data_IF_012074135288
#
_entry.id   IF_012074135288
#
_cell.length_a   1.000
_cell.length_b   1.000
_cell.length_c   1.000
_cell.angle_alpha   90.00
_cell.angle_beta   90.00
_cell.angle_gamma   90.00
#
_symmetry.space_group_name_H-M   'P 1'
#
loop_
_entity.id
_entity.type
_entity.pdbx_description
1 polymer ?
#
# COMPACT_ATOMS: atom_id res chain seq x y z
N UNK A 1 18.66 31.76 -33.05
CA UNK A 1 18.21 30.48 -33.37
C UNK A 1 17.34 30.16 -31.78
N UNK A 2 16.39 30.40 -31.42
CA UNK A 2 15.25 30.40 -30.48
C UNK A 2 14.16 29.95 -30.86
N UNK A 3 13.80 28.54 -29.98
CA UNK A 3 12.48 27.74 -30.64
C UNK A 3 12.73 26.47 -30.75
N UNK A 4 13.10 25.96 -29.17
CA UNK A 4 12.97 24.25 -29.51
C UNK A 4 12.96 23.72 -27.94
N UNK A 5 12.04 24.39 -27.08
CA UNK A 5 12.53 23.75 -25.77
C UNK A 5 11.10 24.15 -25.58
N UNK A 6 9.71 23.62 -25.65
CA UNK A 6 8.79 23.49 -25.09
C UNK A 6 7.68 22.58 -25.84
N UNK A 7 7.85 21.39 -25.41
CA UNK A 7 7.07 20.01 -25.61
C UNK A 7 7.68 18.99 -24.98
N UNK A 8 6.86 18.85 -23.48
CA UNK A 8 7.25 17.80 -23.10
C UNK A 8 5.91 18.25 -21.71
N UNK A 9 4.81 18.50 -21.71
CA UNK A 9 3.92 19.04 -20.47
C UNK A 9 2.79 19.32 -21.41
N UNK A 10 1.56 18.47 -21.09
CA UNK A 10 0.28 18.36 -21.68
C UNK A 10 -0.58 17.88 -22.87
N UNK A 11 -0.36 16.26 -22.53
CA UNK A 11 -1.56 15.53 -23.36
C UNK A 11 -2.37 14.76 -22.58
N UNK A 12 -3.22 15.74 -22.15
CA UNK A 12 -4.38 15.40 -21.55
C UNK A 12 -5.40 16.52 -21.83
N UNK A 13 -6.29 16.69 -22.72
CA UNK A 13 -7.56 17.12 -23.39
C UNK A 13 -7.18 17.48 -24.77
N UNK A 14 -7.65 16.86 -25.25
CA UNK A 14 -8.47 17.49 -26.48
C UNK A 14 -8.82 16.53 -27.80
N UNK A 15 -10.65 15.71 -27.62
CA UNK A 15 -10.89 15.60 -28.98
C UNK A 15 -12.43 15.63 -28.50
N UNK A 16 -12.71 16.52 -28.56
CA UNK A 16 -14.10 17.24 -29.25
C UNK A 16 -14.18 18.08 -30.47
N UNK A 17 -14.68 17.52 -30.84
CA UNK A 17 -15.66 18.27 -32.22
C UNK A 17 -15.55 17.63 -33.13
N UNK A 18 -16.55 16.63 -33.95
CA UNK A 18 -17.03 16.82 -35.16
C UNK A 18 -18.49 16.96 -35.20
N UNK A 19 -19.20 17.58 -35.82
CA UNK A 19 -20.87 17.91 -35.32
C UNK A 19 -21.14 17.51 -37.06
N UNK A 20 -22.31 16.53 -36.76
CA UNK A 20 -23.38 16.15 -37.80
C UNK A 20 -24.21 15.68 -37.11
N UNK A 21 -25.10 17.04 -37.24
CA UNK A 21 -26.75 17.11 -37.43
C UNK A 21 -27.33 16.68 -38.37
N UNK A 22 -28.15 15.26 -37.30
CA UNK A 22 -29.14 14.57 -37.86
C UNK A 22 -30.20 14.05 -37.25
N UNK A 23 -31.22 14.96 -36.74
CA UNK A 23 -32.86 14.79 -36.97
C UNK A 23 -33.74 13.90 -35.59
N UNK A 24 -34.37 14.39 -35.73
CA UNK A 24 -35.41 14.01 -34.52
C UNK A 24 -35.47 12.48 -34.61
N UNK A 25 -35.50 11.84 -33.09
CA UNK A 25 -35.95 10.73 -33.23
C UNK A 25 -36.02 10.44 -31.67
N UNK A 26 -37.23 10.21 -30.51
CA UNK A 26 -37.18 9.77 -29.44
C UNK A 26 -36.50 10.43 -28.14
N UNK A 27 -36.72 10.63 -27.60
CA UNK A 27 -36.04 11.55 -26.33
C UNK A 27 -36.23 10.26 -25.24
N UNK A 28 -35.44 9.01 -25.24
CA UNK A 28 -35.67 8.14 -24.66
C UNK A 28 -34.98 8.66 -23.43
N UNK A 29 -35.51 9.11 -21.92
CA UNK A 29 -34.87 9.57 -20.53
C UNK A 29 -34.06 8.54 -20.76
N UNK A 30 -32.50 8.20 -20.72
CA UNK A 30 -31.68 7.64 -19.62
C UNK A 30 -31.83 8.20 -18.17
N UNK A 31 -32.84 7.92 -17.94
CA UNK A 31 -32.94 7.56 -16.54
C UNK A 31 -31.93 6.15 -15.48
N UNK A 32 -30.35 7.05 -15.96
CA UNK A 32 -29.88 5.53 -15.49
C UNK A 32 -29.41 6.28 -14.49
N UNK A 33 -29.93 5.18 -13.18
CA UNK A 33 -29.29 5.34 -11.85
C UNK A 33 -28.30 5.52 -11.85
N UNK A 34 -27.11 5.19 -12.63
CA UNK A 34 -25.35 5.12 -12.77
C UNK A 34 -25.41 6.42 -13.45
N UNK A 35 -24.57 7.54 -12.98
CA UNK A 35 -23.62 8.32 -13.85
C UNK A 35 -22.98 7.63 -14.94
N UNK A 36 -22.59 8.40 -15.84
CA UNK A 36 -21.43 7.62 -17.01
C UNK A 36 -19.90 7.54 -16.49
N UNK A 37 -19.67 8.62 -15.10
CA UNK A 37 -18.62 8.67 -14.43
C UNK A 37 -19.37 8.75 -13.10
N UNK A 38 -18.84 7.56 -12.55
CA UNK A 38 -18.90 7.24 -11.03
C UNK A 38 -18.00 7.97 -10.62
N UNK A 39 -18.03 8.79 -9.31
CA UNK A 39 -17.24 9.93 -8.47
C UNK A 39 -17.16 9.23 -6.85
N UNK A 40 -16.13 8.08 -7.01
CA UNK A 40 -16.03 7.89 -6.12
C UNK A 40 -14.98 8.51 -4.80
N UNK A 41 -15.67 8.65 -3.76
CA UNK A 41 -15.41 9.30 -2.31
C UNK A 41 -14.38 8.37 -1.75
N UNK A 42 -13.30 8.30 -1.25
CA UNK A 42 -12.43 7.34 -0.47
C UNK A 42 -11.63 8.03 0.29
N UNK A 43 -10.95 7.33 1.81
CA UNK A 43 -9.49 7.92 2.37
C UNK A 43 -8.22 7.02 1.78
N UNK A 44 -7.29 7.55 1.85
CA UNK A 44 -6.48 6.70 2.29
C UNK A 44 -6.46 5.68 3.44
N UNK A 45 -5.60 4.51 3.19
CA UNK A 45 -5.96 3.45 4.17
C UNK A 45 -5.30 2.41 3.68
N UNK A 46 -4.97 1.60 4.48
CA UNK A 46 -3.96 -0.23 3.74
C UNK A 46 -5.49 -1.03 2.91
N UNK A 47 -6.58 -0.52 3.11
CA UNK A 47 -7.45 -1.48 2.73
C UNK A 47 -8.36 -0.66 1.30
N UNK A 48 -8.19 0.65 1.93
CA UNK A 48 -9.62 0.67 0.70
C UNK A 48 -8.74 1.81 -0.44
N UNK A 49 -7.32 3.03 -0.07
CA UNK A 49 -7.24 3.36 -1.45
C UNK A 49 -5.86 3.80 -0.71
N UNK A 50 -4.78 3.25 -1.35
CA UNK A 50 -3.18 3.61 -1.14
C UNK A 50 -1.86 3.37 -2.51
N UNK A 51 -1.08 4.08 -2.80
CA UNK A 51 -0.10 4.19 -4.05
C UNK A 51 0.52 2.73 -3.80
N UNK A 52 1.35 1.65 -4.53
CA UNK A 52 1.98 1.14 -4.41
C UNK A 52 2.60 1.04 -5.62
N UNK A 53 3.96 1.02 -5.71
CA UNK A 53 5.49 1.62 -6.65
C UNK A 53 4.64 2.35 -8.07
N UNK A 54 3.83 2.92 -7.28
CA UNK A 54 3.21 3.78 -8.72
C UNK A 54 1.89 3.56 -9.27
N UNK A 55 1.56 2.22 -8.89
CA UNK A 55 0.16 1.97 -9.48
C UNK A 55 -0.74 2.03 -7.79
N UNK A 56 -2.42 2.06 -8.24
CA UNK A 56 -3.14 3.08 -7.81
C UNK A 56 -3.79 1.00 -7.13
N UNK A 57 -3.84 0.76 -5.62
CA UNK A 57 -4.38 -0.20 -4.90
C UNK A 57 -5.32 0.01 -3.79
N UNK A 58 -6.04 -1.26 -3.39
CA UNK A 58 -6.77 -0.80 -2.42
C UNK A 58 -8.11 -2.35 -2.20
N UNK A 59 -8.40 -2.91 -1.05
CA UNK A 59 -9.56 -4.08 -1.34
C UNK A 59 -10.49 -3.19 -1.82
N UNK A 60 -11.12 -2.17 -1.47
CA UNK A 60 -12.58 -1.18 -1.66
C UNK A 60 -11.77 -0.76 -2.98
N UNK A 61 -10.99 -0.23 -3.55
CA UNK A 61 -10.58 0.82 -4.88
C UNK A 61 -10.78 -0.97 -5.97
N UNK A 62 -10.26 -1.77 -5.59
CA UNK A 62 -10.59 -2.92 -6.57
C UNK A 62 -12.27 -3.35 -6.72
N UNK A 63 -12.97 -3.42 -5.77
CA UNK A 63 -14.19 -3.62 -5.85
C UNK A 63 -14.67 -2.71 -6.29
N UNK A 64 -14.85 -1.35 -5.94
CA UNK A 64 -15.54 -0.46 -6.82
C UNK A 64 -15.12 -0.62 -8.15
N UNK A 65 -14.24 -0.49 -9.32
CA UNK A 65 -13.52 -0.55 -9.89
C UNK A 65 -14.35 -1.89 -10.43
N UNK A 66 -14.41 -2.96 -10.06
CA UNK A 66 -15.15 -4.00 -10.45
C UNK A 66 -16.60 -3.84 -10.90
N UNK A 67 -17.55 -3.53 -9.83
CA UNK A 67 -18.60 -2.58 -10.07
C UNK A 67 -18.43 -1.80 -11.00
N UNK A 68 -18.03 -0.54 -11.43
CA UNK A 68 -17.86 0.06 -12.66
C UNK A 68 -17.66 -0.24 -13.67
N UNK A 69 -17.14 -1.10 -13.54
CA UNK A 69 -16.56 -2.27 -14.90
C UNK A 69 -17.42 -2.95 -15.28
N UNK A 70 -17.93 -3.66 -14.42
CA UNK A 70 -19.63 -4.62 -14.61
C UNK A 70 -20.83 -3.48 -15.32
N UNK A 71 -21.01 -1.97 -15.11
CA UNK A 71 -22.33 -1.40 -15.49
C UNK A 71 -21.69 -0.59 -16.40
N UNK A 72 -20.05 -0.63 -17.07
CA UNK A 72 -19.42 0.09 -18.29
C UNK A 72 -19.16 1.48 -18.20
N UNK A 73 -19.01 1.88 -16.47
CA UNK A 73 -18.66 3.26 -16.39
C UNK A 73 -17.97 3.77 -16.00
N UNK A 74 -17.04 4.83 -16.02
CA UNK A 74 -16.04 5.38 -15.90
C UNK A 74 -15.73 5.60 -14.24
N UNK A 75 -14.59 5.66 -13.25
CA UNK A 75 -14.41 6.01 -12.48
C UNK A 75 -13.93 7.42 -12.05
N UNK A 76 -14.00 8.00 -11.14
CA UNK A 76 -12.84 9.36 -10.67
C UNK A 76 -13.08 9.29 -9.21
N UNK A 77 -11.74 8.90 -8.86
CA UNK A 77 -11.62 9.25 -7.25
C UNK A 77 -11.22 10.70 -6.77
N UNK A 78 -12.10 10.98 -5.91
CA UNK A 78 -11.90 12.06 -5.14
C UNK A 78 -11.60 11.32 -3.41
N UNK A 79 -9.95 11.89 -3.07
CA UNK A 79 -9.59 11.86 -1.63
C UNK A 79 -9.76 12.67 -0.61
N UNK A 80 -10.50 12.25 0.13
CA UNK A 80 -11.13 12.85 1.86
C UNK A 80 -9.96 12.61 2.52
N UNK A 81 -9.46 13.75 3.81
CA UNK A 81 -8.73 13.51 4.83
C UNK A 81 -9.45 12.99 5.90
N UNK A 82 -10.71 12.80 6.13
CA UNK A 82 -11.73 12.18 7.09
C UNK A 82 -12.90 11.70 6.46
N UNK A 83 -13.69 10.75 7.31
CA UNK A 83 -15.01 10.14 6.63
C UNK A 83 -16.10 11.56 6.86
N UNK A 84 -16.45 12.62 7.94
CA UNK A 84 -16.76 13.54 7.61
C UNK A 84 -16.60 14.32 6.54
N UNK A 85 -15.82 14.50 6.62
CA UNK A 85 -15.18 15.32 4.98
C UNK A 85 -16.19 14.71 3.56
N UNK A 86 -15.85 13.07 3.20
CA UNK A 86 -16.78 12.11 2.55
C UNK A 86 -17.99 12.17 2.65
N UNK A 87 -18.98 12.40 4.07
CA UNK A 87 -20.40 12.61 4.08
C UNK A 87 -20.32 14.03 3.16
N UNK A 88 -19.64 15.09 3.57
CA UNK A 88 -20.46 16.41 3.17
C UNK A 88 -20.51 16.44 2.07
N UNK A 89 -19.17 15.87 1.39
CA UNK A 89 -18.68 15.87 0.03
C UNK A 89 -19.91 14.70 -1.02
N UNK A 90 -20.71 13.78 0.05
CA UNK A 90 -22.10 12.97 -0.94
C UNK A 90 -23.01 14.13 -0.74
N UNK A 91 -23.24 14.82 0.49
CA UNK A 91 -24.25 15.66 0.20
C UNK A 91 -24.59 16.41 -0.63
N UNK A 92 -23.37 16.85 -0.89
CA UNK A 92 -23.11 18.33 -1.54
C UNK A 92 -22.88 17.74 -2.84
N UNK A 93 -23.49 16.69 -3.44
CA UNK A 93 -22.87 16.07 -4.94
C UNK A 93 -21.51 15.97 -5.70
N UNK A 94 -20.76 16.67 -4.79
CA UNK A 94 -19.21 16.23 -5.15
C UNK A 94 -18.64 14.99 -5.60
N UNK A 95 -19.12 14.02 -4.72
CA UNK A 95 -18.97 12.21 -5.31
C UNK A 95 -20.37 11.97 -4.54
N UNK A 96 -20.55 10.77 -5.89
CA UNK A 96 -21.92 10.06 -5.88
C UNK A 96 -22.34 8.74 -4.58
N UNK A 97 -20.88 7.80 -4.45
CA UNK A 97 -20.74 7.16 -3.55
C UNK A 97 -19.27 7.16 -2.66
N UNK A 98 -19.66 6.86 -1.56
CA UNK A 98 -18.32 6.29 -0.85
C UNK A 98 -17.69 5.04 -0.55
N UNK A 99 -16.64 4.61 -1.07
CA UNK A 99 -16.02 3.55 -1.30
C UNK A 99 -14.77 3.15 -0.44
N UNK A 100 -15.97 3.27 1.17
CA UNK A 100 -15.10 3.21 2.58
C UNK A 100 -16.00 2.77 3.47
N UNK A 101 -15.56 1.92 4.68
CA UNK A 101 -16.45 1.76 5.85
C UNK A 101 -16.80 2.66 6.78
N UNK A 102 -17.96 2.94 6.11
CA UNK A 102 -18.95 3.85 6.79
C UNK A 102 -19.90 3.54 7.99
N UNK A 103 -19.87 3.15 9.46
CA UNK A 103 -20.59 2.43 10.12
C UNK A 103 -21.89 2.66 9.86
N UNK A 104 -22.38 1.82 10.31
CA UNK A 104 -24.20 1.33 10.39
C UNK A 104 -24.61 1.66 11.42
N UNK A 105 -24.71 3.19 12.07
CA UNK A 105 -25.90 3.54 13.58
C UNK A 105 -26.46 4.38 12.95
N UNK A 106 -26.97 4.54 14.35
CA UNK A 106 -28.49 5.20 14.12
C UNK A 106 -27.88 6.85 13.42
N UNK A 107 -27.01 7.19 13.83
CA UNK A 107 -26.30 8.55 13.64
C UNK A 107 -25.93 8.83 11.78
N UNK A 108 -25.15 7.58 12.11
CA UNK A 108 -24.98 7.98 10.03
C UNK A 108 -26.15 7.49 9.52
N UNK A 109 -27.24 6.99 9.61
CA UNK A 109 -28.48 6.38 8.95
C UNK A 109 -28.93 7.61 8.85
N UNK A 110 -28.93 8.58 9.27
CA UNK A 110 -29.37 10.02 8.88
C UNK A 110 -28.94 10.66 8.35
N UNK A 111 -28.13 10.93 7.51
CA UNK A 111 -26.62 10.93 6.96
C UNK A 111 -26.68 10.26 5.45
N UNK A 112 -26.75 9.18 5.14
CA UNK A 112 -26.59 8.14 4.40
C UNK A 112 -27.42 7.18 4.35
N UNK A 113 -27.12 6.50 2.83
CA UNK A 113 -27.54 5.38 2.58
C UNK A 113 -26.83 3.87 2.44
N UNK A 114 -26.63 3.39 3.08
CA UNK A 114 -26.03 2.44 3.27
C UNK A 114 -26.24 0.99 2.15
N UNK A 115 -25.06 0.50 1.57
CA UNK A 115 -25.16 -0.20 0.39
C UNK A 115 -23.78 -1.19 0.33
N UNK A 116 -23.93 -2.30 -0.81
CA UNK A 116 -23.28 -2.82 -0.61
C UNK A 116 -23.22 -3.89 0.36
N UNK A 117 -22.12 -4.61 0.06
CA UNK A 117 -21.63 -5.82 1.12
C UNK A 117 -21.23 -5.74 2.61
N UNK A 118 -21.91 -6.00 4.03
CA UNK A 118 -21.45 -5.34 4.93
C UNK A 118 -20.13 -6.13 5.43
N UNK A 119 -19.45 -5.17 5.89
CA UNK A 119 -18.12 -5.30 6.61
C UNK A 119 -18.29 -5.29 8.44
N UNK A 120 -17.62 -6.50 9.04
CA UNK A 120 -17.79 -6.91 10.43
C UNK A 120 -16.81 -6.68 11.20
N UNK A 121 -16.40 -5.85 11.75
CA UNK A 121 -15.28 -5.37 12.13
C UNK A 121 -15.57 -5.33 13.56
N UNK A 122 -14.08 -6.03 14.58
CA UNK A 122 -14.09 -5.96 16.11
C UNK A 122 -13.11 -5.75 16.10
N UNK A 123 -12.25 -5.63 17.56
CA UNK A 123 -11.28 -5.34 18.25
C UNK A 123 -10.91 -6.67 18.31
N UNK A 124 -9.20 -6.89 18.38
CA UNK A 124 -9.00 -7.87 18.64
C UNK A 124 -7.89 -7.64 19.46
N UNK A 125 -7.43 -8.47 20.67
CA UNK A 125 -6.13 -8.66 21.25
C UNK A 125 -4.60 -9.05 19.86
N UNK A 126 -3.94 -8.48 20.03
CA UNK A 126 -2.81 -8.99 19.05
C UNK A 126 -1.40 -9.02 19.83
N UNK A 127 -1.13 -10.30 20.00
CA UNK A 127 -0.05 -11.30 21.02
C UNK A 127 0.81 -11.86 20.23
N UNK A 128 1.81 -12.62 20.23
CA UNK A 128 3.15 -13.45 20.05
C UNK A 128 2.46 -14.85 20.09
N UNK A 129 2.82 -15.30 19.02
CA UNK A 129 2.20 -16.89 18.12
C UNK A 129 2.92 -17.75 19.30
N UNK A 130 2.14 -18.41 20.53
CA UNK A 130 3.14 -18.93 21.50
C UNK A 130 2.18 -20.45 21.76
N UNK A 131 3.26 -21.59 22.43
CA UNK A 131 2.20 -22.75 23.06
C UNK A 131 1.43 -21.85 24.13
N UNK A 132 1.45 -20.91 24.93
CA UNK A 132 0.47 -20.15 26.06
C UNK A 132 -0.45 -19.14 25.13
N UNK A 133 -1.51 -18.91 24.64
CA UNK A 133 -2.14 -18.63 24.01
C UNK A 133 -2.97 -17.19 25.19
N UNK A 134 -3.28 -16.37 25.19
CA UNK A 134 -4.10 -15.78 26.15
C UNK A 134 -5.64 -15.85 25.06
N UNK A 135 -6.43 -17.10 25.45
CA UNK A 135 -7.71 -17.06 24.89
C UNK A 135 -9.19 -16.39 25.14
N UNK A 136 -9.40 -15.96 26.45
CA UNK A 136 -10.07 -15.25 27.31
C UNK A 136 -9.52 -14.22 27.27
N UNK A 137 -11.10 -13.07 28.05
CA UNK A 137 -10.71 -11.76 28.39
C UNK A 137 -10.27 -11.84 29.81
N UNK A 138 -10.46 -12.69 30.88
CA UNK A 138 -10.64 -12.74 32.09
C UNK A 138 -8.43 -12.69 32.11
N UNK A 139 -8.11 -13.66 31.15
CA UNK A 139 -6.72 -13.60 31.32
C UNK A 139 -6.05 -12.64 30.70
N UNK A 140 -6.40 -11.59 30.55
CA UNK A 140 -5.81 -9.75 30.55
C UNK A 140 -5.27 -9.55 32.36
N UNK A 141 -6.49 -9.76 33.68
CA UNK A 141 -6.05 -9.42 34.62
C UNK A 141 -4.43 -9.90 34.96
N UNK A 142 -3.36 -8.58 35.46
CA UNK A 142 -2.03 -8.80 35.59
C UNK A 142 -1.01 -8.66 34.25
N UNK A 143 -2.18 -8.47 33.24
CA UNK A 143 -1.39 -8.20 31.76
C UNK A 143 -0.99 -7.06 31.34
N UNK A 144 0.55 -6.60 30.94
CA UNK A 144 0.27 -5.55 30.61
C UNK A 144 0.11 -5.43 28.94
N UNK A 145 -1.08 -4.44 28.51
CA UNK A 145 -1.28 -3.97 27.47
C UNK A 145 -1.21 -2.56 26.76
N UNK A 146 -0.67 -2.56 25.80
CA UNK A 146 -0.05 -1.09 25.02
C UNK A 146 -1.27 -0.80 24.05
N UNK A 147 -1.84 0.84 24.24
CA UNK A 147 -2.31 1.25 23.28
C UNK A 147 -2.47 2.65 23.27
N UNK A 148 -2.52 2.94 21.89
CA UNK A 148 -2.98 4.60 21.58
C UNK A 148 -3.41 5.44 22.54
N UNK A 149 -2.66 6.87 22.90
CA UNK A 149 -2.90 7.38 23.71
C UNK A 149 -4.92 8.00 23.05
N UNK A 150 -5.63 8.28 24.06
CA UNK A 150 -6.65 8.86 23.55
C UNK A 150 -7.43 7.80 22.07
N UNK A 151 -6.99 7.16 22.02
CA UNK A 151 -7.64 6.26 21.02
C UNK A 151 -8.90 5.28 21.00
N UNK A 152 -9.83 5.15 20.25
CA UNK A 152 -10.78 3.98 20.67
C UNK A 152 -10.55 2.46 21.15
N UNK A 153 -9.53 2.41 21.09
CA UNK A 153 -8.86 1.29 21.63
C UNK A 153 -8.44 1.33 23.55
N UNK A 154 -7.60 2.63 23.69
CA UNK A 154 -7.57 2.86 24.55
C UNK A 154 -9.04 2.71 25.88
N UNK A 155 -9.70 3.44 25.09
CA UNK A 155 -11.83 3.51 25.82
C UNK A 155 -12.08 2.76 25.72
N UNK A 156 -11.63 1.35 24.76
CA UNK A 156 -12.30 0.10 24.78
C UNK A 156 -11.63 -0.80 26.17
N UNK A 157 -10.82 -0.79 26.26
CA UNK A 157 -9.75 -1.54 26.48
C UNK A 157 -9.98 -0.81 28.66
N UNK A 158 -10.17 0.09 28.48
CA UNK A 158 -10.62 0.48 29.89
C UNK A 158 -12.15 -0.22 30.35
N UNK A 159 -12.96 0.01 29.87
CA UNK A 159 -14.42 -0.25 29.69
C UNK A 159 -14.14 -2.24 29.83
N UNK A 160 -13.40 -2.58 29.32
CA UNK A 160 -12.83 -4.10 29.45
C UNK A 160 -12.18 -4.45 30.99
N UNK A 161 -11.54 -3.52 31.16
CA UNK A 161 -10.96 -3.73 32.47
C UNK A 161 -12.03 -3.45 33.72
N UNK A 162 -12.74 -2.89 33.46
CA UNK A 162 -14.22 -2.43 34.10
C UNK A 162 -14.99 -3.72 34.35
N UNK A 163 -15.30 -4.22 32.72
CA UNK A 163 -15.65 -5.09 33.07
C UNK A 163 -15.84 -6.73 33.54
N UNK A 164 -14.32 -6.62 33.35
CA UNK A 164 -14.19 -8.01 34.19
C UNK A 164 -13.69 -7.46 35.40
N UNK A 165 -13.66 -6.58 36.19
CA UNK A 165 -13.14 -6.34 37.35
C UNK A 165 -11.80 -6.09 38.10
N UNK A 166 -11.30 -5.22 36.88
CA UNK A 166 -10.20 -4.27 36.84
C UNK A 166 -8.92 -5.80 36.64
N UNK A 167 -7.91 -4.99 37.04
CA UNK A 167 -6.67 -5.33 36.86
C UNK A 167 -5.49 -5.91 35.74
N UNK A 168 -6.20 -5.29 34.66
CA UNK A 168 -5.63 -4.84 33.51
C UNK A 168 -4.22 -3.77 33.45
N UNK A 169 -2.73 -4.24 33.39
CA UNK A 169 -1.88 -2.63 32.97
C UNK A 169 -2.12 -2.30 31.95
N UNK A 170 -2.68 -1.13 32.02
CA UNK A 170 -2.90 -0.34 30.86
C UNK A 170 -1.49 0.41 30.19
N UNK A 171 -0.54 0.37 29.63
CA UNK A 171 0.31 1.58 29.42
C UNK A 171 -0.36 2.33 27.67
N UNK A 172 -0.78 3.65 27.82
CA UNK A 172 -1.39 4.65 26.61
C UNK A 172 0.20 5.12 26.59
N UNK A 173 0.44 4.93 25.09
CA UNK A 173 1.80 5.46 24.84
C UNK A 173 0.88 6.71 24.16
N UNK A 174 1.89 7.98 24.46
CA UNK A 174 1.34 9.56 24.02
C UNK A 174 2.61 9.75 23.02
N UNK A 175 2.86 8.59 22.31
CA UNK A 175 4.13 9.65 20.83
C UNK A 175 3.21 10.01 20.08
N UNK A 176 3.30 11.08 19.28
CA UNK A 176 2.42 11.68 18.30
C UNK A 176 2.85 10.88 17.16
N UNK A 177 3.34 10.05 17.24
CA UNK A 177 4.04 8.82 15.20
C UNK A 177 3.55 7.70 15.71
N UNK A 178 3.21 7.04 17.13
CA UNK A 178 2.56 5.56 16.90
C UNK A 178 1.11 5.40 16.58
N UNK A 179 1.38 4.51 15.52
CA UNK A 179 0.10 4.01 15.13
C UNK A 179 -0.10 2.33 15.15
N UNK A 180 -1.30 1.96 14.96
CA UNK A 180 -1.92 0.43 15.47
C UNK A 180 -0.92 -0.64 14.64
N UNK A 181 -0.28 -0.05 13.69
CA UNK A 181 0.66 -1.06 12.97
C UNK A 181 1.96 -0.86 13.66
N UNK A 182 2.42 0.00 14.38
CA UNK A 182 3.89 0.22 15.07
C UNK A 182 3.91 -0.35 16.09
N UNK A 183 2.42 -0.95 16.66
CA UNK A 183 2.41 -1.25 18.41
C UNK A 183 2.29 -2.80 17.40
N UNK A 184 1.68 -3.52 16.88
CA UNK A 184 1.64 -4.82 16.01
C UNK A 184 2.77 -5.32 16.05
N UNK A 185 3.57 -4.45 15.22
CA UNK A 185 5.25 -4.61 14.82
C UNK A 185 5.89 -4.82 16.04
N UNK A 186 5.86 -3.86 17.23
CA UNK A 186 6.18 -3.99 18.36
C UNK A 186 6.19 -5.33 19.02
N UNK A 187 5.11 -5.82 19.30
CA UNK A 187 4.30 -7.41 19.42
C UNK A 187 5.11 -8.05 18.95
N UNK A 188 5.22 -7.82 17.08
CA UNK A 188 5.87 -9.32 16.43
C UNK A 188 7.28 -9.16 16.41
N UNK A 189 8.49 -8.12 17.10
CA UNK A 189 9.69 -8.28 17.29
C UNK A 189 9.92 -8.51 18.53
N UNK A 190 8.53 -8.97 19.58
CA UNK A 190 9.04 -9.10 21.00
C UNK A 190 9.30 -7.74 21.94
N UNK A 191 8.61 -6.34 21.73
CA UNK A 191 8.99 -5.26 22.56
C UNK A 191 8.10 -5.14 23.36
N UNK A 192 6.72 -5.08 23.03
CA UNK A 192 5.74 -5.33 24.23
C UNK A 192 5.14 -6.22 23.94
N UNK A 193 4.18 -7.01 24.87
CA UNK A 193 3.71 -8.07 24.98
C UNK A 193 2.54 -8.21 24.38
N UNK A 194 1.49 -6.91 24.26
CA UNK A 194 0.43 -7.27 24.15
C UNK A 194 -0.23 -6.14 23.31
N UNK A 195 -0.92 -5.84 22.22
CA UNK A 195 -1.85 -4.71 22.03
C UNK A 195 -2.93 -4.80 21.11
N UNK A 196 -4.08 -4.15 20.91
CA UNK A 196 -5.32 -4.05 20.85
C UNK A 196 -5.32 -3.16 19.53
N UNK A 197 -6.22 -3.82 18.38
CA UNK A 197 -6.18 -2.92 17.05
C UNK A 197 -7.73 -3.66 16.53
N UNK A 198 -8.36 -3.21 15.29
CA UNK A 198 -9.46 -3.29 14.34
C UNK A 198 -9.04 -4.93 14.18
N UNK A 199 -9.84 -5.79 13.72
CA UNK A 199 -9.71 -6.98 12.99
C UNK A 199 -8.98 -6.97 11.80
N UNK A 200 -9.40 -5.95 11.27
CA UNK A 200 -9.15 -5.84 9.61
C UNK A 200 -7.72 -5.20 9.77
N UNK A 201 -7.01 -4.32 10.52
CA UNK A 201 -6.04 -4.47 10.56
C UNK A 201 -5.06 -5.10 10.80
N UNK A 202 -5.44 -5.99 12.00
CA UNK A 202 -4.80 -7.20 12.46
C UNK A 202 -4.46 -7.93 11.45
N UNK A 203 -5.86 -8.55 10.33
CA UNK A 203 -5.49 -9.44 9.79
C UNK A 203 -4.81 -8.90 8.16
N UNK A 204 -4.50 -7.36 8.23
CA UNK A 204 -3.47 -7.56 7.10
C UNK A 204 -2.07 -7.48 7.58
N UNK A 205 -1.99 -7.34 8.87
CA UNK A 205 -0.60 -7.13 9.39
C UNK A 205 0.11 -8.54 10.00
N UNK A 206 -1.06 -9.47 10.15
CA UNK A 206 -0.59 -10.93 9.66
C UNK A 206 -0.10 -11.25 8.77
N UNK A 207 -0.32 -10.38 7.49
CA UNK A 207 0.54 -10.92 6.04
C UNK A 207 1.60 -10.83 6.36
N UNK A 208 2.18 -9.46 6.85
CA UNK A 208 3.64 -9.19 7.23
C UNK A 208 4.43 -10.27 8.53
N UNK A 209 3.52 -10.14 9.53
CA UNK A 209 3.99 -10.86 10.32
C UNK A 209 2.97 -12.06 11.00
N UNK A 210 3.39 -13.76 10.52
CA UNK A 210 3.29 -14.70 10.75
C UNK A 210 3.26 -14.92 12.05
N UNK A 211 3.92 -14.80 12.99
CA UNK A 211 4.68 -14.74 14.37
C UNK A 211 3.75 -14.32 15.48
N UNK A 212 2.37 -13.30 15.10
CA UNK A 212 1.58 -13.39 15.96
C UNK A 212 0.32 -13.98 15.46
N UNK A 213 -0.91 -13.71 16.67
CA UNK A 213 -2.23 -14.45 17.32
C UNK A 213 -3.12 -13.18 17.32
N UNK A 214 -4.23 -13.48 16.21
CA UNK A 214 -5.16 -12.60 16.38
C UNK A 214 -6.98 -12.78 16.71
N UNK A 215 -6.51 -14.07 17.45
CA UNK A 215 -7.85 -14.62 17.49
C UNK A 215 -8.60 -14.22 18.60
N UNK A 216 -8.49 -13.49 19.76
CA UNK A 216 -9.24 -13.49 20.76
C UNK A 216 -9.53 -11.88 20.59
N UNK A 217 -11.09 -12.03 20.51
CA UNK A 217 -11.96 -10.67 20.18
C UNK A 217 -12.44 -10.24 21.61
N UNK A 218 -12.00 -9.02 21.42
CA UNK A 218 -11.95 -8.18 23.02
C UNK A 218 -13.12 -6.88 22.80
N UNK A 219 -14.15 -6.75 21.27
CA UNK A 219 -15.47 -5.87 21.46
C UNK A 219 -16.21 -6.67 21.05
N UNK A 220 -17.23 -6.00 20.96
CA UNK A 220 -18.93 -6.11 19.93
C UNK A 220 -18.54 -5.79 18.45
N UNK A 221 -19.06 -6.93 17.42
CA UNK A 221 -19.21 -6.19 16.28
C UNK A 221 -19.87 -5.25 15.84
N UNK A 222 -18.77 -4.50 14.92
CA UNK A 222 -19.28 -3.27 14.34
C UNK A 222 -19.45 -3.57 12.67
N UNK A 223 -20.78 -2.89 12.20
CA UNK A 223 -21.34 -3.20 10.78
C UNK A 223 -20.93 -1.99 10.00
N UNK A 224 -19.82 -2.05 8.91
CA UNK A 224 -19.65 -0.91 8.28
C UNK A 224 -20.48 -1.46 6.81
N UNK A 225 -20.10 -0.63 5.58
CA UNK A 225 -20.75 -0.75 4.22
C UNK A 225 -20.28 0.59 3.89
N UNK A 226 -20.37 0.83 2.61
CA UNK A 226 -20.17 1.97 1.24
C UNK A 226 -21.94 2.80 1.79
N UNK A 227 -21.37 3.57 0.90
CA UNK A 227 -22.72 4.38 1.11
C UNK A 227 -22.70 5.44 -0.07
N UNK A 228 -24.05 5.74 -0.43
CA UNK A 228 -24.48 6.93 -1.07
C UNK A 228 -25.56 7.83 -0.72
N UNK A 229 -26.04 9.21 -1.15
CA UNK A 229 -26.76 10.00 -1.03
C UNK A 229 -28.46 9.38 -0.46
N UNK A 230 -29.01 10.01 0.52
CA UNK A 230 -29.99 8.91 1.24
C UNK A 230 -31.25 8.79 -0.21
N UNK A 231 -31.23 9.83 -1.07
CA UNK A 231 -31.91 10.36 -1.85
C UNK A 231 -32.11 9.26 -3.50
N UNK A 232 -30.17 8.59 -3.38
CA UNK A 232 -29.83 7.84 -4.66
C UNK A 232 -30.17 6.38 -4.40
N UNK A 233 -31.64 5.91 -3.78
CA UNK A 233 -32.04 4.25 -3.52
C UNK A 233 -31.46 3.43 -4.82
N UNK A 234 -32.00 3.84 -6.14
CA UNK A 234 -31.50 3.41 -7.15
C UNK A 234 -30.35 2.99 -7.53
N UNK A 235 -28.78 3.87 -6.71
CA UNK A 235 -27.37 3.62 -7.43
C UNK A 235 -26.83 2.62 -5.89
N UNK A 236 -27.76 2.64 -4.78
CA UNK A 236 -27.80 1.99 -3.63
C UNK A 236 -28.42 0.60 -3.94
N UNK A 237 -29.25 0.21 -4.35
CA UNK A 237 -29.75 -1.28 -5.17
C UNK A 237 -28.91 -1.75 -6.34
N UNK A 238 -28.71 -1.10 -7.27
CA UNK A 238 -27.46 -1.63 -7.98
C UNK A 238 -26.07 -1.82 -7.43
N UNK A 239 -25.48 -1.24 -6.47
CA UNK A 239 -24.69 -1.66 -5.84
C UNK A 239 -24.85 -3.00 -4.66
N UNK A 240 -25.83 -2.92 -4.18
CA UNK A 240 -25.87 -3.90 -3.38
C UNK A 240 -26.15 -5.12 -4.22
N UNK A 241 -26.96 -5.56 -5.44
CA UNK A 241 -27.48 -6.40 -6.12
C UNK A 241 -25.72 -7.08 -6.53
N UNK A 242 -25.27 -5.97 -7.03
CA UNK A 242 -23.76 -6.28 -7.70
C UNK A 242 -23.06 -7.25 -6.71
N UNK A 243 -22.94 -6.68 -5.50
CA UNK A 243 -21.97 -7.34 -4.10
C UNK A 243 -22.39 -8.55 -3.63
N UNK A 244 -23.70 -8.94 -3.84
CA UNK A 244 -24.56 -10.12 -3.32
C UNK A 244 -24.02 -11.27 -4.24
N UNK A 245 -23.87 -10.77 -5.88
CA UNK A 245 -23.42 -11.83 -6.87
C UNK A 245 -21.84 -11.76 -6.73
N UNK A 246 -21.20 -10.62 -6.51
CA UNK A 246 -20.02 -10.84 -6.76
C UNK A 246 -18.91 -12.09 -5.77
N UNK A 247 -20.07 -11.73 -3.84
CA UNK A 247 -18.80 -12.28 -3.24
C UNK A 247 -19.15 -13.77 -2.94
N UNK A 248 -19.89 -14.10 -4.14
CA UNK A 248 -20.22 -15.67 -4.56
C UNK A 248 -19.04 -15.95 -5.27
N UNK A 249 -18.38 -15.14 -6.54
CA UNK A 249 -17.96 -15.14 -7.31
C UNK A 249 -16.22 -15.50 -7.13
N UNK A 250 -15.36 -16.35 -8.13
CA UNK A 250 -14.27 -16.36 -7.61
C UNK A 250 -13.02 -15.07 -7.69
N UNK A 251 -13.43 -14.25 -8.22
CA UNK A 251 -12.98 -13.05 -8.49
C UNK A 251 -12.40 -12.43 -7.17
N UNK A 252 -13.91 -12.03 -6.52
CA UNK A 252 -13.71 -11.37 -4.91
C UNK A 252 -13.00 -12.30 -4.26
N UNK A 253 -12.92 -13.26 -4.27
CA UNK A 253 -12.53 -14.23 -3.60
C UNK A 253 -10.40 -14.49 -3.65
N UNK A 254 -10.76 -14.36 -4.64
CA UNK A 254 -8.76 -13.99 -5.22
C UNK A 254 -8.55 -12.56 -4.60
N UNK A 255 -9.63 -11.62 -4.71
CA UNK A 255 -9.27 -10.16 -4.12
C UNK A 255 -8.92 -10.04 -2.78
N UNK A 256 -9.83 -10.39 -2.31
CA UNK A 256 -9.71 -10.65 -1.02
C UNK A 256 -8.37 -11.69 -0.10
N UNK A 257 -8.53 -13.19 -0.99
CA UNK A 257 -6.82 -13.45 -0.57
C UNK A 257 -5.86 -12.92 -1.02
N UNK A 258 -5.84 -11.72 -1.78
CA UNK A 258 -4.82 -11.24 -2.46
C UNK A 258 -4.01 -9.76 -1.14
N UNK A 259 -5.57 -9.60 -0.86
CA UNK A 259 -5.25 -8.47 0.66
C UNK A 259 -5.34 -8.88 1.55
N UNK A 260 -5.91 -9.80 2.28
CA UNK A 260 -6.01 -9.95 3.47
C UNK A 260 -5.15 -11.73 4.10
N UNK A 261 -4.69 -12.48 2.97
CA UNK A 261 -4.64 -14.01 3.16
C UNK A 261 -3.02 -14.16 2.96
N UNK A 262 -2.72 -13.19 1.17
CA UNK A 262 -0.91 -13.62 0.77
C UNK A 262 -0.25 -13.10 1.40
N UNK A 263 1.26 -13.62 1.84
CA UNK A 263 2.19 -13.26 2.44
C UNK A 263 2.78 -11.80 1.75
N UNK A 264 2.64 -10.71 2.65
CA UNK A 264 3.07 -9.12 1.90
C UNK A 264 4.64 -9.22 2.97
N UNK A 265 5.12 -9.95 3.76
CA UNK A 265 6.52 -10.07 3.89
C UNK A 265 7.73 -10.41 2.69
N UNK A 266 8.38 -9.50 2.56
CA UNK A 266 9.21 -9.54 1.41
C UNK A 266 10.22 -10.39 2.22
N UNK A 267 10.32 -11.12 3.39
CA UNK A 267 11.62 -12.07 4.08
C UNK A 267 11.64 -12.51 3.12
N UNK A 268 12.85 -12.46 2.84
CA UNK A 268 13.91 -13.55 2.95
C UNK A 268 13.71 -14.28 3.93
N UNK A 269 12.98 -15.96 3.92
CA UNK A 269 12.90 -16.87 4.85
C UNK A 269 14.23 -16.14 6.21
N UNK A 270 13.57 -16.04 7.13
CA UNK A 270 14.70 -15.76 7.90
C UNK A 270 15.10 -17.01 8.36
N UNK A 271 16.68 -17.51 8.06
CA UNK A 271 17.46 -18.76 7.57
C UNK A 271 17.88 -19.43 6.63
N UNK A 272 17.62 -18.16 5.12
CA UNK A 272 17.76 -17.98 3.98
C UNK A 272 18.87 -17.64 3.71
N UNK A 273 19.97 -17.50 4.44
CA UNK A 273 21.21 -17.81 4.63
C UNK A 273 21.99 -16.80 3.56
N UNK A 274 22.67 -15.82 3.79
CA UNK A 274 24.44 -15.24 3.28
C UNK A 274 25.11 -16.25 3.00
N UNK A 275 24.66 -17.85 3.05
CA UNK A 275 25.04 -19.03 2.89
C UNK A 275 24.75 -18.75 0.83
N UNK A 276 23.73 -19.17 0.61
CA UNK A 276 23.95 -19.48 -0.42
C UNK A 276 24.37 -18.51 -1.56
N UNK A 277 23.79 -16.67 -1.26
CA UNK A 277 24.45 -16.02 -1.87
C UNK A 277 25.92 -15.75 -1.71
N UNK A 278 26.42 -16.02 -0.65
CA UNK A 278 27.94 -16.51 -0.31
C UNK A 278 28.46 -17.48 -1.42
N UNK A 279 27.88 -18.40 -1.27
CA UNK A 279 28.66 -19.74 -2.02
C UNK A 279 28.56 -19.64 -3.46
N UNK A 280 27.68 -19.05 -4.03
CA UNK A 280 27.84 -18.27 -5.85
C UNK A 280 28.90 -17.93 -5.25
N UNK A 281 29.37 -16.33 -4.50
CA UNK A 281 30.35 -15.22 -5.05
C UNK A 281 31.99 -16.04 -4.97
N UNK A 282 31.51 -17.24 -4.04
CA UNK A 282 33.43 -17.90 -3.91
C UNK A 282 33.98 -17.91 -5.38
N UNK A 283 32.86 -18.32 -6.28
CA UNK A 283 33.50 -18.91 -7.43
C UNK A 283 33.48 -17.51 -8.34
N UNK A 284 33.31 -16.39 -7.98
CA UNK A 284 33.04 -15.13 -9.39
C UNK A 284 31.93 -14.91 -9.51
N UNK A 285 30.60 -16.03 -9.45
CA UNK A 285 29.40 -15.90 -9.81
C UNK A 285 28.72 -15.11 -8.95
N UNK A 286 27.42 -14.35 -8.89
CA UNK A 286 26.12 -13.99 -8.00
C UNK A 286 25.51 -15.49 -8.49
N UNK A 287 24.72 -15.55 -9.85
CA UNK A 287 24.07 -15.91 -9.92
C UNK A 287 24.37 -16.47 -11.80
N UNK A 288 22.98 -17.55 -12.25
CA UNK A 288 22.86 -17.97 -13.39
C UNK A 288 22.55 -17.09 -14.52
N UNK A 289 22.29 -15.57 -13.73
CA UNK A 289 22.12 -14.30 -14.83
C UNK A 289 22.61 -13.44 -14.94
N UNK A 290 24.22 -13.59 -14.12
CA UNK A 290 24.97 -12.53 -14.62
C UNK A 290 25.44 -12.03 -15.57
N UNK A 291 25.55 -13.04 -16.84
CA UNK A 291 25.66 -12.35 -18.19
C UNK A 291 24.25 -11.33 -18.48
N UNK A 292 23.43 -11.10 -18.29
CA UNK A 292 22.22 -10.37 -17.98
C UNK A 292 22.51 -9.28 -17.07
N UNK A 293 22.92 -9.24 -16.17
CA UNK A 293 23.26 -8.09 -15.70
C UNK A 293 24.88 -7.26 -16.01
N UNK A 294 25.48 -7.79 -15.90
CA UNK A 294 26.71 -7.18 -16.77
C UNK A 294 26.55 -6.38 -17.77
N UNK A 295 25.83 -7.14 -18.80
CA UNK A 295 25.34 -6.61 -20.32
C UNK A 295 24.60 -5.06 -19.83
N UNK A 296 23.40 -5.51 -19.41
CA UNK A 296 22.60 -4.38 -18.98
C UNK A 296 23.01 -3.36 -18.02
N UNK A 297 23.78 -3.52 -16.97
CA UNK A 297 24.61 -2.65 -16.61
C UNK A 297 25.69 -1.98 -16.84
N UNK A 298 26.51 -2.47 -17.90
CA UNK A 298 27.41 -2.25 -18.70
C UNK A 298 26.97 -1.04 -19.78
N UNK A 299 25.19 -1.10 -19.96
CA UNK A 299 24.53 -0.77 -21.43
C UNK A 299 23.60 0.69 -20.34
N UNK A 300 23.89 1.05 -19.45
CA UNK A 300 23.14 1.58 -18.06
C UNK A 300 24.05 2.85 -17.11
N UNK A 301 25.50 2.28 -17.36
CA UNK A 301 26.55 2.47 -16.13
C UNK A 301 26.15 2.32 -14.85
N UNK A 302 25.50 1.39 -15.09
CA UNK A 302 24.76 1.08 -13.62
C UNK A 302 26.21 -0.22 -12.94
N UNK A 303 26.47 -0.22 -11.91
CA UNK A 303 27.28 -1.66 -11.34
C UNK A 303 26.63 -2.77 -11.16
N UNK A 304 26.41 -3.86 -11.99
CA UNK A 304 26.27 -5.29 -12.59
C UNK A 304 25.82 -5.87 -10.44
N UNK A 305 26.58 -5.99 -10.15
CA UNK A 305 26.46 -6.29 -8.57
C UNK A 305 25.57 -5.71 -7.76
N UNK A 306 25.34 -4.30 -8.53
CA UNK A 306 24.00 -3.82 -7.50
C UNK A 306 22.66 -4.18 -8.23
N UNK A 307 22.64 -4.74 -9.61
CA UNK A 307 21.60 -5.02 -10.05
C UNK A 307 21.02 -6.46 -10.18
N UNK A 308 22.65 -7.48 -9.39
CA UNK A 308 22.45 -8.54 -9.01
C UNK A 308 21.55 -8.73 -7.82
N UNK A 309 22.15 -7.80 -6.65
CA UNK A 309 21.91 -7.19 -4.70
C UNK A 309 20.53 -7.01 -5.20
N UNK A 310 19.41 -6.26 -6.11
CA UNK A 310 18.12 -5.85 -6.23
C UNK A 310 17.34 -7.38 -6.66
N UNK A 311 17.84 -7.83 -7.70
CA UNK A 311 17.16 -9.48 -8.07
C UNK A 311 17.35 -10.37 -7.52
N UNK A 312 18.52 -10.57 -6.32
CA UNK A 312 18.15 -11.17 -5.25
C UNK A 312 17.06 -10.56 -3.96
N UNK A 313 16.97 -9.56 -4.10
CA UNK A 313 16.18 -9.26 -3.01
C UNK A 313 15.13 -9.41 -2.97
N UNK A 314 14.55 -9.18 -4.23
CA UNK A 314 13.17 -9.26 -5.31
C UNK A 314 12.76 -10.33 -5.49
N UNK A 315 13.58 -11.34 -5.46
CA UNK A 315 13.43 -12.53 -5.65
C UNK A 315 13.90 -13.81 -5.32
N UNK A 316 15.15 -13.32 -4.84
CA UNK A 316 16.17 -14.58 -5.22
C UNK A 316 16.83 -15.25 -6.37
N UNK A 317 16.74 -14.20 -7.58
CA UNK A 317 16.47 -14.79 -8.77
C UNK A 317 15.50 -15.88 -9.08
N UNK A 318 14.76 -15.97 -8.68
CA UNK A 318 13.66 -16.47 -9.63
C UNK A 318 12.70 -15.91 -10.51
N UNK A 319 12.84 -16.33 -11.51
CA UNK A 319 11.77 -15.67 -12.64
C UNK A 319 10.62 -15.82 -13.02
N UNK A 320 10.00 -17.29 -12.05
CA UNK A 320 8.65 -17.24 -12.26
C UNK A 320 7.55 -16.47 -10.91
N UNK A 321 8.40 -16.12 -10.18
CA UNK A 321 7.65 -15.12 -8.93
C UNK A 321 6.82 -14.15 -9.48
N UNK A 322 5.53 -14.29 -8.58
CA UNK A 322 3.84 -12.97 -8.76
C UNK A 322 4.18 -12.59 -7.71
N UNK A 323 4.60 -11.73 -7.11
CA UNK A 323 3.96 -11.17 -5.82
C UNK A 323 2.34 -10.36 -5.66
N UNK A 324 2.41 -10.58 -4.33
CA UNK A 324 0.96 -10.46 -4.33
C UNK A 324 0.24 -8.93 -4.71
N UNK A 325 1.32 -7.84 -5.15
CA UNK A 325 1.08 -6.34 -5.83
C UNK A 325 0.74 -7.67 -7.52
N UNK A 326 1.26 -8.62 -8.08
CA UNK A 326 1.27 -8.91 -9.09
C UNK A 326 2.57 -8.44 -9.70
N UNK A 327 3.62 -7.97 -8.84
CA UNK A 327 4.96 -7.90 -9.41
C UNK A 327 5.46 -8.92 -9.89
N UNK A 328 6.46 -9.05 -11.22
CA UNK A 328 6.55 -10.57 -11.63
C UNK A 328 8.13 -10.21 -12.30
N UNK A 329 8.67 -11.62 -12.32
CA UNK A 329 10.19 -11.63 -12.96
C UNK A 329 10.52 -11.26 -11.87
N UNK A 330 12.42 -11.83 -11.91
CA UNK A 330 13.55 -11.68 -11.26
C UNK A 330 13.79 -10.04 -10.48
N UNK A 331 13.07 -9.54 -11.30
CA UNK A 331 13.50 -7.83 -10.45
C UNK A 331 11.97 -7.61 -10.33
N UNK A 332 11.20 -8.34 -10.04
CA UNK A 332 10.07 -8.11 -9.52
C UNK A 332 9.19 -6.34 -10.14
N UNK A 333 8.83 -6.27 -11.40
CA UNK A 333 8.71 -5.88 -12.47
C UNK A 333 6.76 -5.85 -12.53
N UNK A 334 6.25 -4.48 -12.23
CA UNK A 334 4.96 -4.09 -12.09
C UNK A 334 4.30 -4.12 -13.70
N UNK A 335 2.95 -4.95 -14.17
CA UNK A 335 2.64 -5.24 -15.21
C UNK A 335 2.37 -3.70 -15.98
N UNK A 336 2.10 -2.47 -15.16
CA UNK A 336 1.73 -1.47 -15.84
C UNK A 336 3.39 -0.61 -16.48
N UNK A 337 4.08 -0.38 -15.34
CA UNK A 337 5.18 -0.25 -15.78
C UNK A 337 6.09 -0.81 -16.92
N UNK A 338 5.65 -2.71 -17.00
CA UNK A 338 6.58 -3.28 -18.34
C UNK A 338 5.79 -2.48 -19.48
N UNK A 339 4.73 -2.53 -19.25
CA UNK A 339 4.53 -1.86 -20.78
C UNK A 339 4.60 -0.64 -20.98
N UNK A 340 4.98 0.56 -19.65
CA UNK A 340 4.94 2.07 -20.46
C UNK A 340 6.85 2.13 -20.57
N UNK A 341 7.48 0.52 -20.61
CA UNK A 341 8.74 0.68 -21.13
C UNK A 341 9.28 -0.29 -22.45
N UNK A 342 7.82 -0.51 -22.86
CA UNK A 342 7.93 -1.72 -24.05
C UNK A 342 7.77 -3.27 -24.10
N UNK A 343 7.36 -3.68 -22.58
CA UNK A 343 7.84 -4.95 -21.95
C UNK A 343 6.31 -5.79 -22.31
N UNK A 344 5.67 -6.71 -23.11
CA UNK A 344 4.54 -7.26 -22.85
C UNK A 344 4.85 -7.95 -22.28
N UNK A 345 3.88 -8.40 -21.72
CA UNK A 345 3.41 -9.40 -20.36
C UNK A 345 3.55 -10.71 -20.38
N UNK A 346 3.45 -11.69 -21.72
CA UNK A 346 4.04 -12.66 -21.83
C UNK A 346 5.01 -12.80 -21.65
N UNK A 347 6.13 -11.81 -22.00
CA UNK A 347 7.89 -11.97 -21.77
C UNK A 347 8.24 -11.09 -20.31
N UNK A 348 6.95 -11.33 -19.78
CA UNK A 348 7.39 -10.55 -18.45
C UNK A 348 8.50 -11.49 -17.01
N UNK A 349 8.43 -12.05 -17.73
CA UNK A 349 9.14 -13.23 -16.85
C UNK A 349 10.51 -13.55 -17.12
N UNK A 350 11.04 -13.10 -18.98
CA UNK A 350 11.83 -13.57 -19.47
C UNK A 350 13.54 -12.91 -18.76
N UNK A 351 13.75 -13.15 -17.56
CA UNK A 351 15.00 -12.82 -17.39
C UNK A 351 15.79 -11.94 -17.61
N UNK A 352 16.68 -11.65 -18.81
CA UNK A 352 16.96 -10.55 -19.96
C UNK A 352 16.12 -9.22 -20.10
N UNK A 353 15.07 -9.69 -20.55
CA UNK A 353 14.33 -8.68 -20.79
C UNK A 353 13.82 -7.79 -19.64
N UNK A 354 13.45 -8.92 -18.35
CA UNK A 354 13.04 -7.97 -16.45
C UNK A 354 14.52 -7.29 -16.48
N UNK A 355 15.65 -7.70 -16.45
CA UNK A 355 16.89 -6.89 -15.84
C UNK A 355 17.14 -5.92 -16.96
N UNK A 356 16.42 -5.61 -18.08
CA UNK A 356 16.99 -4.47 -18.74
C UNK A 356 15.64 -3.45 -18.62
N UNK A 357 14.46 -4.12 -18.77
CA UNK A 357 13.60 -2.96 -18.00
C UNK A 357 14.13 -2.33 -16.22
N UNK A 358 14.21 -3.62 -15.94
CA UNK A 358 14.72 -2.76 -14.56
C UNK A 358 15.83 -1.52 -14.04
N UNK A 359 17.08 -2.16 -15.36
CA UNK A 359 18.10 -1.26 -15.28
C UNK A 359 17.26 0.23 -15.96
N UNK A 360 16.61 -0.20 -16.60
CA UNK A 360 16.47 1.38 -17.32
C UNK A 360 15.33 2.20 -16.55
N UNK A 361 14.70 1.26 -15.47
CA UNK A 361 14.14 2.43 -14.48
C UNK A 361 15.32 2.49 -13.63
N UNK A 362 16.14 2.20 -13.03
CA UNK A 362 17.14 2.57 -12.29
C UNK A 362 17.98 3.71 -12.51
N UNK A 363 18.15 3.97 -13.81
CA UNK A 363 19.18 5.16 -14.68
C UNK A 363 17.98 5.94 -14.63
N UNK A 364 16.89 6.14 -14.93
CA UNK A 364 15.78 7.17 -14.84
C UNK A 364 15.66 7.57 -13.84
N UNK A 365 15.44 6.78 -12.42
CA UNK A 365 15.66 7.23 -11.18
C UNK A 365 16.68 8.13 -11.01
N UNK A 366 17.94 7.33 -11.02
CA UNK A 366 18.82 8.28 -10.65
C UNK A 366 18.91 9.61 -11.12
N UNK A 367 18.87 9.43 -12.72
CA UNK A 367 19.14 11.20 -13.68
C UNK A 367 18.08 11.99 -13.02
N UNK A 368 16.89 11.50 -12.49
CA UNK A 368 15.85 12.44 -11.73
C UNK A 368 16.40 12.72 -10.34
N UNK A 369 16.70 11.81 -9.30
CA UNK A 369 17.19 12.17 -8.52
C UNK A 369 18.61 13.22 -8.06
N UNK A 370 19.53 12.89 -9.27
CA UNK A 370 20.84 13.77 -9.29
C UNK A 370 20.28 15.04 -9.06
N UNK A 371 19.85 16.39 -9.29
CA UNK A 371 19.25 17.22 -9.43
C UNK A 371 19.06 17.57 -7.91
N UNK A 372 19.15 16.70 -6.97
CA UNK A 372 18.28 16.96 -5.61
C UNK A 372 19.47 16.08 -4.52
N UNK A 373 19.93 14.81 -4.78
CA UNK A 373 20.86 14.53 -4.13
C UNK A 373 22.31 14.18 -5.13
N UNK A 374 23.45 15.42 -4.91
CA UNK A 374 24.09 15.09 -5.52
C UNK A 374 25.44 14.28 -5.22
N UNK A 375 25.36 13.93 -3.88
CA UNK A 375 26.21 12.50 -3.63
C UNK A 375 25.68 11.35 -3.99
N UNK A 376 26.51 10.75 -4.60
CA UNK A 376 26.20 9.32 -5.44
C UNK A 376 25.84 8.33 -4.29
N UNK A 377 26.49 7.86 -3.86
CA UNK A 377 26.46 7.15 -2.10
C UNK A 377 24.74 7.16 -1.49
N UNK A 378 24.88 8.63 -1.18
CA UNK A 378 23.41 8.76 -0.37
C UNK A 378 22.36 8.84 -2.27
N UNK A 379 22.40 9.47 -2.84
CA UNK A 379 21.44 9.31 -4.25
C UNK A 379 20.98 7.86 -4.25
N UNK A 380 22.23 6.54 -4.15
CA UNK A 380 21.92 5.08 -4.63
C UNK A 380 20.64 4.80 -3.87
N UNK A 381 20.38 5.33 -2.29
CA UNK A 381 19.86 4.64 -1.56
C UNK A 381 18.45 5.25 -1.58
N UNK A 382 18.36 6.83 -2.36
CA UNK A 382 17.04 6.74 -2.73
C UNK A 382 16.17 6.53 -3.72
N UNK A 383 17.52 5.96 -4.94
CA UNK A 383 16.82 5.24 -6.25
C UNK A 383 16.34 3.80 -5.63
N UNK A 384 17.08 3.21 -4.61
CA UNK A 384 16.66 2.09 -4.21
C UNK A 384 15.58 2.24 -3.88
N UNK A 385 15.19 3.21 -2.77
CA UNK A 385 13.63 3.46 -2.36
C UNK A 385 12.42 3.79 -3.28
N UNK A 386 13.04 4.73 -3.97
CA UNK A 386 12.19 4.80 -5.39
C UNK A 386 11.55 3.93 -6.36
N UNK A 387 12.81 3.18 -6.72
CA UNK A 387 12.69 1.52 -7.07
C UNK A 387 11.16 0.64 -5.90
N UNK A 388 11.38 0.52 -5.34
CA UNK A 388 10.54 -0.64 -4.24
C UNK A 388 9.42 0.57 -3.96
N UNK A 389 9.34 2.05 -3.74
CA UNK A 389 8.31 2.59 -3.04
C UNK A 389 7.18 3.37 -4.41
N UNK A 390 8.07 3.69 -5.21
CA UNK A 390 7.49 4.61 -6.31
C UNK A 390 8.13 5.90 -5.57
N UNK A 391 8.75 6.65 -6.82
CA UNK A 391 9.17 8.31 -6.85
C UNK A 391 7.80 9.04 -6.26
N UNK A 392 6.64 9.03 -6.38
CA UNK A 392 5.92 10.12 -5.71
C UNK A 392 5.77 10.11 -3.94
N UNK A 393 6.27 9.20 -3.19
CA UNK A 393 6.44 8.58 -2.11
C UNK A 393 8.06 8.77 -1.57
N UNK A 394 9.02 9.12 -2.21
CA UNK A 394 10.19 9.48 -2.39
C UNK A 394 10.15 11.22 -2.00
N UNK A 395 9.46 11.55 -2.93
CA UNK A 395 9.39 12.81 -3.48
C UNK A 395 8.59 13.63 -2.08
N UNK A 396 7.12 13.08 -1.69
CA UNK A 396 6.91 13.35 -0.03
C UNK A 396 7.55 13.21 0.95
N UNK A 397 8.59 12.11 1.28
CA UNK A 397 9.34 11.58 2.31
C UNK A 397 10.51 12.92 2.16
N UNK A 398 10.96 13.19 0.77
CA UNK A 398 12.07 14.61 0.83
C UNK A 398 11.34 15.52 1.33
N UNK A 399 9.89 16.36 1.03
CA UNK A 399 9.43 17.69 1.26
C UNK A 399 8.83 17.45 3.11
N UNK A 400 9.07 16.09 3.24
CA UNK A 400 8.23 15.75 4.78
C UNK A 400 10.01 16.55 6.09
N UNK A 401 10.79 15.58 5.17
CA UNK A 401 12.38 15.92 5.88
C UNK A 401 12.48 17.15 5.58
N UNK A 402 12.64 18.03 4.71
CA UNK A 402 12.49 19.81 4.95
C UNK A 402 11.50 19.99 5.68
N UNK A 403 10.50 19.94 5.55
CA UNK A 403 9.86 20.93 6.63
C UNK A 403 9.83 20.61 8.25
N UNK A 404 10.45 19.27 8.76
CA UNK A 404 10.15 18.65 9.88
C UNK A 404 11.94 18.69 10.27
N UNK A 405 12.40 19.97 9.61
CA UNK A 405 13.90 20.07 9.89
C UNK A 405 15.29 18.63 9.85
N UNK A 406 14.95 17.84 9.13
CA UNK A 406 15.66 16.95 9.18
C UNK A 406 16.78 17.38 7.53
N UNK A 407 17.49 16.54 7.14
CA UNK A 407 18.69 16.36 5.70
C UNK A 407 17.94 15.91 4.81
N UNK A 408 16.92 16.93 3.66
CA UNK A 408 16.84 16.10 2.41
C UNK A 408 17.21 15.01 1.55
N UNK A 409 18.76 15.47 1.43
CA UNK A 409 19.67 14.87 0.79
C UNK A 409 20.35 14.29 1.44
N UNK A 410 19.58 13.34 2.61
CA UNK A 410 20.57 12.28 3.37
C UNK A 410 19.69 11.29 4.18
N UNK A 411 19.43 10.00 3.42
CA UNK A 411 18.85 8.90 3.74
C UNK A 411 18.57 8.46 5.46
N UNK A 412 19.56 8.22 5.24
CA UNK A 412 19.67 7.27 7.06
C UNK A 412 19.73 8.58 8.23
N UNK A 413 18.59 8.24 9.35
CA UNK A 413 17.77 9.24 10.26
C UNK A 413 17.16 10.28 9.39
N UNK A 414 17.00 10.92 8.36
CA UNK A 414 16.77 11.92 7.98
C UNK A 414 15.30 11.60 6.59
N UNK A 415 15.38 11.50 5.69
CA UNK A 415 14.48 11.16 4.69
C UNK A 415 13.95 9.63 5.37
N UNK A 416 14.48 8.85 5.46
CA UNK A 416 14.48 7.15 5.97
C UNK A 416 13.23 7.66 7.07
N UNK A 417 13.84 8.58 8.25
CA UNK A 417 12.44 8.54 9.13
C UNK A 417 10.65 9.37 8.84
N UNK A 418 10.94 9.93 7.68
CA UNK A 418 10.46 11.04 7.17
C UNK A 418 9.42 9.87 6.01
N UNK A 419 9.68 8.89 5.62
CA UNK A 419 9.04 8.15 4.63
C UNK A 419 8.13 6.98 5.58
N UNK A 420 8.48 6.67 7.06
CA UNK A 420 8.02 5.91 8.36
C UNK A 420 6.89 6.87 8.80
N UNK A 421 6.87 7.98 8.87
CA UNK A 421 5.94 9.07 9.18
C UNK A 421 4.68 8.52 8.52
N UNK A 422 4.95 8.76 7.12
CA UNK A 422 3.75 8.25 5.86
C UNK A 422 2.97 7.40 6.42
N UNK A 423 2.79 6.93 7.61
CA UNK A 423 1.64 5.76 7.54
C UNK A 423 1.32 6.70 8.80
N UNK A 424 1.54 7.48 9.01
CA UNK A 424 0.30 8.17 10.25
C UNK A 424 -0.54 9.60 9.73
N UNK A 425 -1.94 9.52 9.64
CA UNK A 425 -2.97 10.50 8.94
C UNK A 425 -2.41 11.55 9.10
N UNK A 426 -1.51 12.15 9.99
CA UNK A 426 -0.87 13.79 10.77
C UNK A 426 0.14 14.17 9.66
N UNK A 427 0.50 13.25 9.03
CA UNK A 427 2.02 13.15 7.71
C UNK A 427 1.37 13.12 6.95
N UNK A 428 0.76 12.33 6.52
CA UNK A 428 0.62 11.87 4.71
C UNK A 428 -0.64 12.58 4.36
N UNK A 429 -1.81 13.47 5.29
CA UNK A 429 -2.09 14.35 4.61
C UNK A 429 -1.93 15.56 5.44
N UNK A 430 -0.46 16.02 5.14
CA UNK A 430 0.26 17.50 5.16
C UNK A 430 0.26 17.75 3.79
N UNK A 431 0.15 18.88 3.50
CA UNK A 431 -0.26 19.73 2.62
C UNK A 431 1.30 19.96 1.49
N UNK A 432 2.57 19.46 2.16
CA UNK A 432 3.71 19.12 1.37
C UNK A 432 3.52 16.99 0.54
N UNK A 433 2.86 16.74 1.55
CA UNK A 433 2.56 15.45 0.69
C UNK A 433 1.17 15.25 -1.00
N UNK A 434 1.67 14.84 -1.37
CA UNK A 434 0.84 14.33 -3.01
C UNK A 434 0.30 13.05 -3.19
N UNK A 435 1.00 11.97 -2.66
CA UNK A 435 0.81 10.61 -2.87
C UNK A 435 0.19 9.95 -1.60
N UNK A 436 -0.10 10.37 -0.34
CA UNK A 436 -1.13 10.13 1.07
C UNK A 436 -0.36 8.72 1.70
N UNK A 437 -1.38 8.01 2.57
CA UNK A 437 -0.77 6.91 2.98
C UNK A 437 0.42 6.24 2.21
N UNK A 438 1.44 6.15 3.20
CA UNK A 438 2.35 4.60 2.57
C UNK A 438 3.23 3.90 3.54
N UNK A 439 3.35 2.78 3.89
CA UNK A 439 3.58 1.93 4.68
C UNK A 439 5.24 1.91 4.36
N UNK A 440 6.04 3.19 4.76
CA UNK A 440 7.78 3.43 4.64
C UNK A 440 8.35 1.86 5.24
N UNK A 441 7.96 1.10 6.20
CA UNK A 441 8.81 0.35 6.63
C UNK A 441 9.74 -0.71 5.87
N UNK A 442 9.19 -1.45 4.99
CA UNK A 442 9.37 -2.16 3.70
C UNK A 442 10.72 -1.73 2.70
N UNK A 443 10.17 -0.65 2.38
CA UNK A 443 10.94 -0.03 1.39
C UNK A 443 12.75 0.37 2.48
N UNK A 444 12.17 0.91 3.86
CA UNK A 444 13.46 1.23 4.73
C UNK A 444 14.36 -0.82 5.12
N UNK A 445 13.71 -1.49 4.91
CA UNK A 445 14.12 -2.56 5.13
C UNK A 445 14.71 -2.86 3.82
N UNK A 446 14.23 -2.65 2.47
CA UNK A 446 14.54 -3.30 1.33
C UNK A 446 15.75 -1.88 1.06
N UNK A 447 15.93 -1.31 1.15
CA UNK A 447 17.17 -0.49 1.02
C UNK A 447 18.31 -0.70 2.13
N UNK A 448 17.97 -1.08 3.04
CA UNK A 448 18.96 -1.63 3.77
C UNK A 448 19.56 -3.22 3.54
N UNK A 449 18.89 -4.30 2.92
CA UNK A 449 18.79 -4.92 2.36
C UNK A 449 19.86 -5.20 0.78
N UNK A 450 19.37 -4.34 0.33
CA UNK A 450 19.94 -4.09 -1.11
C UNK A 450 21.58 -3.88 -0.76
N UNK A 451 21.63 -3.05 0.21
CA UNK A 451 22.87 -2.53 0.41
C UNK A 451 23.77 -2.93 1.14
N UNK A 452 23.55 -3.74 1.76
CA UNK A 452 24.16 -5.33 2.68
C UNK A 452 24.24 -6.32 1.66
N UNK A 453 23.78 -6.13 0.51
CA UNK A 453 23.81 -7.54 -0.64
C UNK A 453 25.25 -7.10 -1.33
N UNK A 454 25.04 -5.62 -1.87
CA UNK A 454 25.69 -4.97 -2.71
C UNK A 454 27.15 -4.88 -2.38
N UNK A 455 27.33 -4.70 -0.66
CA UNK A 455 28.65 -4.49 -0.63
C UNK A 455 29.18 -5.70 -0.32
N UNK A 456 28.47 -6.70 0.33
CA UNK A 456 28.93 -8.50 -0.09
C UNK A 456 28.96 -8.53 -1.09
N UNK A 457 28.76 -8.75 -2.55
CA UNK A 457 29.07 -9.00 -3.68
C UNK A 457 30.52 -7.86 -3.68
N UNK A 458 30.27 -6.69 -3.51
CA UNK A 458 31.64 -5.52 -3.85
C UNK A 458 32.72 -6.12 -3.48
N UNK A 459 32.81 -6.74 -1.83
CA UNK A 459 33.78 -7.53 -1.37
C UNK A 459 34.36 -8.74 -1.57
N UNK A 460 33.38 -9.64 -2.30
CA UNK A 460 33.78 -10.72 -3.00
C UNK A 460 34.46 -11.05 -4.67
N UNK A 461 33.62 -10.10 -5.19
CA UNK A 461 33.80 -10.05 -6.85
C UNK A 461 34.18 -8.88 -7.43
N UNK A 462 35.04 -9.24 -8.34
CA UNK A 462 35.63 -7.83 -9.08
C UNK A 462 34.76 -6.92 -9.77
N UNK A 463 34.41 -5.86 -10.22
CA UNK A 463 33.86 -5.36 -10.93
C UNK A 463 34.10 -5.75 -12.62
#
# INVERSE_FOLDING_TARGET
>A
MRKLLWLIAVTAIASIASCSRLTHGDAMSHNSAIPDTLRVGTLYSPTSFFLFRGDTMGYEYDRICSFAQSKGVATEFIIASNLQSLIAMLDSGVIDVIAYEVPITSEYRKQVLNCGSENITYQVLVQPKSDTLITDVIQLINKDVYVEHKSKYEARLRNLDEEIGGGIRIHSLDEDTITSEDLIERVAKGKIPLTIVNSDIALINQTYYRNINIDLQVSFPQRASWAVRKDNQALADSISAWSELAESGTADKQMLRRYFEMSKSGALPTGLSDAKSIISAKHGIISDFDIYFRRHGQDNGIDWRLLAAIGWVESQFRSDVVSWAGARGIMQIMPRTARAHGLELENIEDPNLNIQVAANIIKTLDHILRKRVSDPDERRKFVLAAYNAGMGHILDAIALAEKYHKNPNVWNNNVQEALLMKANPQFYNDSVCRNGYFRGRQTVEYVSNVSHYYSLYCSKIKK
#
